data_IF_940894590569
#
_entry.id   IF_940894590569
#
_cell.length_a   1.000
_cell.length_b   1.000
_cell.length_c   1.000
_cell.angle_alpha   90.00
_cell.angle_beta   90.00
_cell.angle_gamma   90.00
#
_symmetry.space_group_name_H-M   'P 1'
#
loop_
_entity.id
_entity.type
_entity.pdbx_description
1 polymer ?
#
# COMPACT_ATOMS: atom_id res chain seq x y z
N UNK A 1 32.53 -1.98 -14.23
CA UNK A 1 31.43 -2.76 -14.46
C UNK A 1 30.02 -2.21 -13.97
N UNK A 2 29.37 -1.82 -14.81
CA UNK A 2 27.85 -1.43 -14.40
C UNK A 2 27.05 -1.95 -13.31
N UNK A 3 26.87 -1.49 -11.83
CA UNK A 3 26.67 -1.94 -10.99
C UNK A 3 24.83 -2.20 -11.74
N UNK A 4 24.53 -3.22 -12.88
CA UNK A 4 22.99 -3.18 -13.34
C UNK A 4 22.80 -4.40 -12.24
N UNK A 5 21.21 -3.99 -11.47
CA UNK A 5 21.01 -5.19 -10.86
C UNK A 5 20.79 -7.05 -11.39
N UNK A 6 20.62 -7.83 -10.53
CA UNK A 6 21.00 -8.78 -10.70
C UNK A 6 19.18 -9.77 -11.59
N UNK A 7 18.42 -9.41 -10.71
CA UNK A 7 16.83 -9.66 -10.54
C UNK A 7 16.33 -9.16 -11.88
N UNK A 8 16.17 -10.13 -12.89
CA UNK A 8 15.60 -9.44 -14.34
C UNK A 8 14.23 -8.76 -14.14
N UNK A 9 12.92 -9.30 -12.83
CA UNK A 9 12.02 -8.17 -13.34
C UNK A 9 12.27 -6.78 -12.70
N UNK A 10 13.51 -6.30 -11.66
CA UNK A 10 13.65 -5.17 -10.96
C UNK A 10 14.48 -4.66 -12.49
N UNK A 11 15.35 -5.00 -13.55
CA UNK A 11 15.80 -4.75 -14.62
C UNK A 11 14.64 -3.92 -15.63
N UNK A 12 13.32 -4.71 -15.62
CA UNK A 12 12.33 -4.97 -16.41
C UNK A 12 11.67 -3.47 -15.86
N UNK A 13 11.24 -3.69 -14.91
CA UNK A 13 10.67 -2.00 -13.83
C UNK A 13 11.40 -1.12 -13.90
N UNK A 14 13.16 -0.88 -13.60
CA UNK A 14 13.74 0.35 -13.76
C UNK A 14 13.55 0.73 -15.90
N UNK A 15 13.80 -0.50 -16.27
CA UNK A 15 13.89 -0.06 -18.11
C UNK A 15 12.54 0.46 -18.37
N UNK A 16 11.20 0.02 -17.49
CA UNK A 16 9.98 0.52 -17.88
C UNK A 16 9.67 1.92 -17.71
N UNK A 17 10.11 2.40 -16.30
CA UNK A 17 9.99 3.25 -15.72
C UNK A 17 10.86 4.55 -16.65
N UNK A 18 12.11 4.43 -16.76
CA UNK A 18 13.02 4.98 -17.35
C UNK A 18 12.37 5.60 -18.86
N UNK A 19 11.51 4.50 -19.67
CA UNK A 19 11.31 4.61 -20.68
C UNK A 19 10.30 5.77 -20.35
N UNK A 20 9.43 5.54 -19.59
CA UNK A 20 8.09 6.17 -19.18
C UNK A 20 8.31 7.45 -18.83
N UNK A 21 9.32 8.19 -18.12
CA UNK A 21 9.65 9.50 -17.94
C UNK A 21 9.87 10.37 -18.94
N UNK A 22 10.15 10.03 -20.44
CA UNK A 22 10.21 10.41 -21.52
C UNK A 22 8.60 10.70 -22.15
N UNK A 23 7.50 10.34 -21.72
CA UNK A 23 6.65 10.73 -21.96
C UNK A 23 5.97 11.93 -21.51
N UNK A 24 5.30 12.13 -22.50
CA UNK A 24 4.66 13.71 -22.32
C UNK A 24 3.71 13.87 -20.55
N UNK A 25 3.88 14.61 -19.69
CA UNK A 25 3.65 14.35 -19.12
C UNK A 25 3.49 15.75 -18.23
N UNK A 26 2.13 16.60 -17.32
CA UNK A 26 2.27 17.60 -16.79
C UNK A 26 3.31 17.68 -15.64
N UNK A 27 4.20 18.88 -15.11
CA UNK A 27 5.27 18.92 -14.35
C UNK A 27 4.83 18.50 -13.02
N UNK A 28 5.45 17.86 -12.05
CA UNK A 28 5.05 17.70 -10.55
C UNK A 28 4.53 18.75 -9.95
N UNK A 29 3.56 19.35 -8.86
CA UNK A 29 3.34 20.06 -8.45
C UNK A 29 4.51 19.91 -6.95
N UNK A 30 4.38 21.18 -6.12
CA UNK A 30 4.79 20.92 -4.57
C UNK A 30 3.79 19.92 -4.36
N UNK A 31 4.27 19.21 -3.55
CA UNK A 31 3.48 18.46 -2.70
C UNK A 31 1.73 18.80 -1.80
N UNK A 32 2.15 20.30 -1.06
CA UNK A 32 1.06 21.24 -0.56
C UNK A 32 -0.48 21.77 -1.83
N UNK A 33 0.32 21.68 -2.95
CA UNK A 33 -0.25 21.77 -4.31
C UNK A 33 -0.81 20.83 -4.81
N UNK A 34 -0.34 19.83 -4.79
CA UNK A 34 -0.90 18.66 -5.41
C UNK A 34 -2.27 18.10 -4.64
N UNK A 35 -3.28 17.68 -5.99
CA UNK A 35 -4.35 16.84 -5.66
C UNK A 35 -4.63 15.81 -4.77
N UNK A 36 -5.30 15.86 -3.03
CA UNK A 36 -5.20 14.65 -2.77
C UNK A 36 -5.78 13.57 -3.36
N UNK A 37 -5.85 12.62 -3.11
CA UNK A 37 -6.60 11.24 -3.98
C UNK A 37 -6.62 10.41 -2.94
N UNK A 38 -7.94 9.83 -2.93
CA UNK A 38 -8.21 7.88 -2.44
C UNK A 38 -7.36 6.82 -3.47
N UNK A 39 -7.21 5.96 -2.76
CA UNK A 39 -7.54 4.78 -3.18
C UNK A 39 -8.18 3.83 -2.44
N UNK A 40 -9.21 3.18 -2.99
CA UNK A 40 -10.02 2.38 -2.90
C UNK A 40 -10.48 1.09 -3.37
N UNK A 41 -9.92 -0.29 -2.50
CA UNK A 41 -10.08 -1.78 -2.54
C UNK A 41 -11.19 -2.33 -2.14
N UNK A 42 -12.04 -2.93 -3.09
CA UNK A 42 -12.73 -3.70 -2.45
C UNK A 42 -12.13 -5.30 -2.15
N UNK A 43 -12.57 -5.68 -1.03
CA UNK A 43 -12.22 -7.14 -0.19
C UNK A 43 -13.64 -7.81 0.21
N UNK A 44 -13.34 -9.05 -0.27
CA UNK A 44 -14.64 -9.98 0.41
C UNK A 44 -13.81 -10.86 1.75
N UNK A 45 -12.49 -11.88 1.01
CA UNK A 45 -12.18 -13.29 2.33
C UNK A 45 -11.17 -13.63 1.58
N UNK A 46 -10.49 -12.88 0.93
CA UNK A 46 -9.63 -13.23 0.39
C UNK A 46 -8.43 -13.62 1.46
N UNK A 47 -7.39 -13.82 1.02
CA UNK A 47 -6.20 -13.86 2.04
C UNK A 47 -5.79 -12.79 2.79
N UNK A 48 -5.73 -12.49 3.25
CA UNK A 48 -4.92 -10.96 3.81
C UNK A 48 -3.63 -11.30 4.21
N UNK A 49 -2.78 -12.46 4.62
CA UNK A 49 -1.65 -12.47 4.95
C UNK A 49 -1.23 -14.65 5.27
N UNK A 50 -0.81 -14.88 4.32
CA UNK A 50 -0.37 -16.25 4.19
C UNK A 50 -0.21 -16.32 5.65
N UNK A 51 -0.82 -17.49 6.13
CA UNK A 51 -1.01 -18.35 7.42
C UNK A 51 0.39 -19.26 7.87
N UNK A 52 0.84 -20.00 8.72
CA UNK A 52 1.87 -20.84 8.69
C UNK A 52 1.43 -21.99 7.66
N UNK A 53 0.45 -22.71 7.98
CA UNK A 53 -0.05 -23.87 7.54
C UNK A 53 -0.09 -23.38 6.23
N UNK A 54 -0.49 -22.22 5.53
CA UNK A 54 -0.67 -22.23 3.80
C UNK A 54 0.86 -22.24 3.67
N UNK A 55 2.17 -21.50 4.15
CA UNK A 55 3.18 -22.30 3.78
C UNK A 55 3.72 -23.42 3.32
N UNK A 56 2.98 -24.27 4.56
CA UNK A 56 3.90 -25.82 5.43
C UNK A 56 3.26 -27.21 4.26
N UNK A 57 2.03 -26.42 4.23
CA UNK A 57 1.03 -27.39 3.64
C UNK A 57 1.23 -27.95 2.07
N UNK A 58 1.28 -29.05 2.20
CA UNK A 58 1.87 -29.62 0.81
C UNK A 58 0.35 -29.97 -0.17
N UNK A 59 0.77 -29.40 -1.51
CA UNK A 59 -0.72 -29.29 -2.29
C UNK A 59 -0.65 -31.18 -2.83
N UNK A 60 -1.45 -31.34 -3.40
CA UNK A 60 -1.69 -33.21 -4.23
C UNK A 60 -0.36 -33.55 -4.78
N UNK A 61 0.59 -32.28 -5.25
CA UNK A 61 2.20 -32.86 -5.66
C UNK A 61 3.13 -33.24 -4.86
N UNK A 62 3.09 -33.29 -3.87
CA UNK A 62 3.95 -32.72 -2.48
C UNK A 62 4.65 -31.45 -2.55
N UNK A 63 4.49 -30.91 -2.95
CA UNK A 63 4.87 -29.05 -3.06
C UNK A 63 4.24 -28.01 -2.13
N UNK A 64 5.09 -27.55 -1.10
CA UNK A 64 4.10 -26.64 -0.37
C UNK A 64 4.33 -25.36 -0.99
N UNK A 65 3.46 -23.80 -0.71
CA UNK A 65 3.86 -22.67 -0.86
C UNK A 65 4.93 -22.31 -0.92
N UNK A 66 5.53 -22.13 -0.16
CA UNK A 66 7.01 -21.90 0.30
C UNK A 66 7.94 -22.59 -0.38
N UNK A 67 8.11 -23.74 -0.66
CA UNK A 67 8.83 -24.65 -1.73
C UNK A 67 8.72 -23.99 -2.98
N UNK A 68 7.66 -23.88 -3.43
CA UNK A 68 7.46 -23.35 -4.93
C UNK A 68 7.92 -22.19 -4.82
N UNK A 69 7.65 -20.66 -3.92
CA UNK A 69 7.65 -19.54 -4.13
C UNK A 69 9.65 -19.51 -3.75
N UNK A 70 10.34 -20.26 -3.13
CA UNK A 70 11.72 -20.73 -3.39
C UNK A 70 12.18 -20.49 -4.17
N UNK A 71 11.58 -21.55 -5.31
CA UNK A 71 12.12 -22.07 -6.36
C UNK A 71 12.44 -21.20 -7.42
N UNK A 72 10.90 -20.35 -7.28
CA UNK A 72 10.41 -19.61 -8.63
C UNK A 72 11.33 -17.77 -8.68
N UNK A 73 11.19 -17.54 -7.62
CA UNK A 73 12.01 -16.64 -6.99
C UNK A 73 13.45 -16.55 -6.34
N UNK A 74 14.33 -17.30 -6.60
CA UNK A 74 15.73 -18.25 -5.64
C UNK A 74 16.64 -17.04 -5.51
N UNK A 75 16.81 -15.75 -6.35
CA UNK A 75 17.83 -14.20 -5.93
C UNK A 75 16.88 -13.78 -5.20
N UNK A 76 15.70 -13.06 -4.96
CA UNK A 76 14.84 -12.43 -4.06
C UNK A 76 14.72 -13.58 -2.44
N UNK A 77 14.65 -14.90 -2.44
CA UNK A 77 14.86 -15.34 -1.10
C UNK A 77 15.91 -15.20 -1.02
N UNK A 78 17.39 -15.26 -1.39
CA UNK A 78 18.79 -14.84 -1.28
C UNK A 78 18.69 -13.65 -0.69
N UNK A 79 18.27 -12.75 -1.41
CA UNK A 79 18.31 -11.11 -0.88
C UNK A 79 17.27 -10.97 0.60
N UNK A 80 16.24 -12.27 0.54
CA UNK A 80 15.40 -12.30 1.76
C UNK A 80 16.65 -12.47 3.61
N UNK A 81 17.25 -13.74 3.12
CA UNK A 81 18.40 -14.48 3.93
C UNK A 81 19.11 -13.61 4.25
N UNK A 82 19.95 -12.55 3.19
CA UNK A 82 20.93 -11.77 3.48
C UNK A 82 20.36 -10.36 4.41
N UNK A 83 19.21 -10.31 4.28
CA UNK A 83 18.95 -8.93 5.35
C UNK A 83 18.46 -9.95 6.83
N UNK A 84 17.93 -10.73 6.27
CA UNK A 84 17.68 -11.25 8.15
C UNK A 84 18.70 -12.25 8.76
N UNK A 85 19.74 -12.48 8.49
CA UNK A 85 20.86 -12.66 8.53
C UNK A 85 21.51 -11.19 9.36
N UNK A 86 21.56 -10.29 8.68
CA UNK A 86 21.88 -8.58 9.79
C UNK A 86 21.00 -8.36 10.47
N UNK A 87 19.48 -8.96 10.12
CA UNK A 87 18.58 -8.43 11.81
C UNK A 87 18.81 -9.51 12.55
N UNK A 88 20.00 -10.00 12.69
CA UNK A 88 20.65 -11.10 13.86
C UNK A 88 20.03 -12.20 14.13
N UNK A 89 19.34 -13.10 12.43
CA UNK A 89 18.89 -14.26 12.59
C UNK A 89 19.91 -15.28 11.94
N UNK A 90 20.38 -16.27 13.41
CA UNK A 90 21.98 -17.18 13.35
C UNK A 90 21.43 -18.52 12.86
N UNK A 91 20.29 -18.78 13.35
CA UNK A 91 19.80 -20.45 12.74
C UNK A 91 18.98 -20.28 11.68
N UNK A 92 19.22 -20.44 11.10
CA UNK A 92 17.53 -20.14 9.57
C UNK A 92 16.69 -21.00 9.42
N UNK A 93 16.85 -22.28 10.30
CA UNK A 93 16.11 -23.26 10.06
C UNK A 93 15.03 -23.20 11.62
N UNK A 94 15.75 -22.63 12.57
CA UNK A 94 14.83 -22.76 13.86
C UNK A 94 14.12 -21.45 13.92
N UNK A 95 15.01 -20.04 13.66
CA UNK A 95 14.65 -18.86 13.88
C UNK A 95 13.41 -18.52 12.44
N UNK A 96 13.26 -18.81 11.68
CA UNK A 96 12.83 -18.59 10.38
C UNK A 96 11.46 -19.31 10.67
N UNK A 97 11.31 -20.22 11.34
CA UNK A 97 10.03 -20.94 11.89
C UNK A 97 9.38 -20.38 13.44
N UNK A 98 9.71 -19.56 13.99
CA UNK A 98 9.84 -19.19 15.45
C UNK A 98 9.77 -17.36 15.04
N UNK A 99 10.89 -17.06 15.52
CA UNK A 99 11.74 -15.26 15.62
C UNK A 99 10.95 -14.18 14.52
N UNK A 100 11.26 -15.23 13.07
CA UNK A 100 11.20 -14.32 11.67
C UNK A 100 10.29 -15.11 11.08
N UNK A 101 9.04 -15.78 11.59
CA UNK A 101 7.79 -16.49 11.52
C UNK A 101 7.02 -14.95 10.14
N UNK A 102 6.93 -13.86 10.57
CA UNK A 102 5.94 -12.66 10.77
C UNK A 102 7.04 -12.68 9.19
N UNK A 103 7.87 -12.05 8.85
CA UNK A 103 8.94 -11.79 7.61
C UNK A 103 8.61 -12.38 6.98
N UNK A 104 9.12 -14.39 7.77
CA UNK A 104 8.64 -15.00 6.12
C UNK A 104 7.13 -15.16 5.67
N UNK A 105 6.32 -14.71 6.39
CA UNK A 105 4.77 -14.92 5.80
C UNK A 105 4.70 -13.22 4.95
N UNK A 106 4.98 -12.01 5.42
CA UNK A 106 5.36 -11.41 4.35
C UNK A 106 5.97 -11.35 3.27
N UNK A 107 7.37 -12.32 3.31
CA UNK A 107 8.29 -11.87 2.24
C UNK A 107 6.86 -13.34 1.03
N UNK A 108 6.39 -14.32 1.70
CA UNK A 108 5.69 -15.18 0.70
C UNK A 108 4.36 -14.33 0.29
N UNK A 109 3.81 -13.55 1.12
CA UNK A 109 2.23 -12.73 0.84
C UNK A 109 2.85 -11.53 -0.12
N UNK A 110 3.80 -10.84 -0.17
CA UNK A 110 4.26 -10.62 -1.31
C UNK A 110 4.61 -10.55 -2.92
N UNK A 111 4.29 -12.17 -2.83
CA UNK A 111 4.42 -13.07 -4.12
C UNK A 111 3.10 -13.35 -4.63
N UNK A 112 2.50 -13.74 -3.23
CA UNK A 112 0.84 -14.32 -3.45
C UNK A 112 0.05 -12.89 -3.93
N UNK A 113 -1.00 -13.80 -4.70
CA UNK A 113 -2.33 -12.71 -4.34
C UNK A 113 -3.36 -12.57 -2.73
N UNK A 114 -2.31 -11.46 -2.38
CA UNK A 114 -3.06 -11.27 -0.85
C UNK A 114 -3.52 -10.16 -0.83
N UNK A 115 -3.77 -9.19 0.17
CA UNK A 115 -4.58 -7.90 0.43
C UNK A 115 -3.18 -7.45 0.57
N UNK A 116 -2.23 -8.15 1.76
CA UNK A 116 -0.87 -7.25 2.07
C UNK A 116 -0.21 -7.27 1.27
N UNK A 117 -0.32 -7.58 -0.01
CA UNK A 117 1.05 -7.08 -1.35
C UNK A 117 0.18 -6.32 -1.71
N UNK A 118 -1.30 -5.62 -1.89
CA UNK A 118 -2.07 -4.34 -2.86
C UNK A 118 -1.32 -3.56 -2.02
N UNK A 119 -2.25 -3.29 -0.32
CA UNK A 119 -1.71 -2.48 0.24
C UNK A 119 -0.13 -2.04 0.36
N UNK A 120 0.82 -3.01 0.49
CA UNK A 120 1.79 -2.55 0.59
C UNK A 120 2.64 -2.20 -0.68
N UNK A 121 1.65 -2.36 -1.73
CA UNK A 121 2.09 -1.50 -3.25
C UNK A 121 1.83 -0.08 -2.91
N UNK A 122 0.27 0.27 -2.75
CA UNK A 122 -0.55 1.38 -2.81
C UNK A 122 0.09 2.11 -2.03
N UNK A 123 0.48 2.11 -1.05
CA UNK A 123 1.03 2.96 0.31
C UNK A 123 2.84 3.38 -0.01
N UNK A 124 3.31 2.21 -0.11
CA UNK A 124 5.04 2.42 -0.25
C UNK A 124 5.25 3.45 -1.42
N UNK A 125 4.58 3.68 -2.70
CA UNK A 125 4.72 5.15 -3.20
C UNK A 125 3.87 6.18 -3.41
N UNK A 126 2.79 5.63 -2.49
CA UNK A 126 2.13 7.44 -1.87
C UNK A 126 3.14 7.96 -0.46
N UNK A 127 3.22 6.96 0.48
CA UNK A 127 4.14 7.85 1.63
C UNK A 127 5.57 8.42 0.73
N UNK A 128 6.16 7.66 0.18
CA UNK A 128 7.46 8.41 -0.71
C UNK A 128 7.21 10.20 -1.35
N UNK A 129 5.49 10.19 -1.57
CA UNK A 129 5.44 11.75 -1.95
C UNK A 129 5.43 12.88 -0.36
N UNK A 130 5.79 12.46 0.20
CA UNK A 130 6.57 13.24 1.20
C UNK A 130 8.50 13.87 1.00
N UNK A 131 9.10 12.99 0.83
CA UNK A 131 10.76 13.02 1.21
C UNK A 131 11.16 13.32 -0.18
N UNK A 132 10.69 13.46 -1.33
CA UNK A 132 11.00 14.00 -2.53
C UNK A 132 10.96 15.90 -2.09
N UNK A 133 11.58 16.35 -1.35
CA UNK A 133 11.71 17.63 -1.15
C UNK A 133 13.01 17.56 -0.68
N UNK A 134 13.77 16.70 -1.04
CA UNK A 134 15.34 17.41 -0.83
C UNK A 134 16.09 17.37 -1.34
N UNK A 135 15.74 17.54 -2.80
CA UNK A 135 16.61 18.09 -4.14
C UNK A 135 16.49 19.16 -4.45
N UNK A 136 15.16 19.95 -4.44
CA UNK A 136 14.82 21.02 -4.99
C UNK A 136 15.54 22.16 -4.69
N UNK A 137 17.08 22.41 -4.48
CA UNK A 137 17.57 23.83 -4.48
C UNK A 137 18.41 23.90 -5.90
N UNK A 138 18.14 23.65 -6.60
CA UNK A 138 18.58 24.25 -8.14
C UNK A 138 18.04 25.80 -8.27
N UNK A 139 19.04 26.84 -7.53
CA UNK A 139 19.00 27.95 -7.91
C UNK A 139 20.47 28.35 -8.87
N UNK A 140 20.42 29.06 -9.67
CA UNK A 140 21.24 30.18 -10.18
C UNK A 140 23.38 29.99 -10.28
N UNK A 141 23.70 29.56 -11.02
CA UNK A 141 24.81 30.25 -12.22
C UNK A 141 25.76 31.01 -11.02
N UNK A 142 26.63 30.13 -11.15
CA UNK A 142 28.12 30.95 -11.50
C UNK A 142 29.78 30.06 -11.42
N UNK A 143 30.24 29.79 -12.42
CA UNK A 143 31.62 29.99 -12.39
C UNK A 143 32.85 29.38 -11.07
N UNK A 144 33.61 28.28 -11.63
CA UNK A 144 34.68 28.44 -11.13
C UNK A 144 35.50 27.06 -10.15
N UNK A 145 36.51 26.01 -10.59
CA UNK A 145 37.48 25.51 -9.86
C UNK A 145 37.17 24.60 -8.43
N UNK A 146 37.56 23.24 -8.93
CA UNK A 146 37.51 22.48 -8.17
C UNK A 146 38.17 22.78 -6.79
N UNK A 147 38.74 21.30 -6.07
CA UNK A 147 38.11 20.23 -5.27
C UNK A 147 38.35 20.30 -4.09
N UNK A 148 37.76 18.80 -3.53
CA UNK A 148 37.56 18.55 -1.89
C UNK A 148 37.48 19.27 -0.77
N UNK A 149 36.75 18.77 -0.12
CA UNK A 149 36.60 18.73 1.85
C UNK A 149 35.56 18.05 2.15
N UNK A 150 35.77 16.71 2.80
CA UNK A 150 35.49 16.63 4.05
C UNK A 150 34.38 16.55 4.21
N UNK A 151 33.68 14.92 4.47
CA UNK A 151 32.35 14.97 5.27
C UNK A 151 31.87 15.69 6.61
N UNK A 152 31.28 16.11 6.66
CA UNK A 152 31.32 17.16 7.90
C UNK A 152 29.80 16.77 8.14
N UNK A 153 29.64 16.31 9.26
CA UNK A 153 28.70 15.64 10.17
C UNK A 153 28.02 17.21 10.63
N UNK A 154 26.72 17.07 10.03
CA UNK A 154 25.66 17.97 10.26
C UNK A 154 24.89 17.18 11.46
N UNK A 155 25.34 17.68 12.76
CA UNK A 155 24.20 17.30 13.99
C UNK A 155 23.01 17.83 13.49
N UNK A 156 22.02 16.84 13.56
CA UNK A 156 20.38 16.58 13.82
C UNK A 156 20.21 17.94 15.00
N UNK A 157 20.23 19.33 13.58
CA UNK A 157 19.37 20.23 14.70
C UNK A 157 17.78 20.14 14.86
N UNK A 158 17.30 19.97 16.13
CA UNK A 158 15.81 20.04 16.75
C UNK A 158 14.78 20.52 15.92
N UNK A 159 15.44 21.48 14.77
CA UNK A 159 14.53 21.52 13.74
C UNK A 159 14.12 21.09 12.52
N UNK A 160 15.17 20.03 11.96
CA UNK A 160 14.96 19.34 11.27
C UNK A 160 13.63 18.39 11.66
N UNK A 161 13.95 18.50 12.64
CA UNK A 161 12.62 16.67 13.08
C UNK A 161 11.03 17.82 12.98
N UNK A 162 11.20 18.71 13.42
CA UNK A 162 9.92 19.11 13.22
C UNK A 162 9.33 19.78 12.37
N UNK A 163 10.23 20.22 11.40
CA UNK A 163 9.84 20.30 9.62
C UNK A 163 9.63 18.83 9.04
N UNK A 164 10.26 17.70 9.43
CA UNK A 164 10.06 16.12 9.27
C UNK A 164 8.57 15.60 9.12
N UNK A 165 8.14 16.26 10.85
CA UNK A 165 6.90 15.94 10.53
C UNK A 165 5.58 17.08 10.06
N UNK A 166 5.89 18.46 10.07
CA UNK A 166 5.05 18.70 8.56
C UNK A 166 5.03 18.36 7.90
N UNK A 167 5.87 17.89 6.69
CA UNK A 167 6.77 17.95 5.73
C UNK A 167 5.62 16.13 5.68
N UNK A 168 5.55 15.30 6.32
CA UNK A 168 4.96 13.80 6.79
C UNK A 168 3.86 14.05 6.73
N UNK A 169 3.17 15.30 8.25
CA UNK A 169 1.84 14.82 8.39
C UNK A 169 0.83 15.73 6.84
N UNK A 170 2.09 16.63 5.71
CA UNK A 170 1.69 17.14 4.69
C UNK A 170 1.36 16.09 3.97
N UNK A 171 2.10 15.36 3.53
CA UNK A 171 1.62 14.15 2.83
C UNK A 171 0.91 13.37 2.80
N UNK A 172 0.36 12.90 4.52
CA UNK A 172 -0.39 11.86 4.73
C UNK A 172 -1.83 12.49 4.72
N UNK A 173 -1.92 13.82 4.58
CA UNK A 173 -3.40 14.70 4.38
C UNK A 173 -3.66 14.66 2.63
N UNK A 174 -2.39 14.37 1.57
CA UNK A 174 -3.05 13.85 0.71
C UNK A 174 -2.99 12.84 0.07
N UNK A 175 -3.03 11.70 1.12
CA UNK A 175 -3.40 10.34 0.38
C UNK A 175 -3.99 9.84 1.39
N UNK A 176 -5.32 8.74 1.46
CA UNK A 176 -6.09 8.38 1.91
C UNK A 176 -6.48 6.64 1.52
N UNK A 177 -6.11 5.47 2.20
CA UNK A 177 -6.30 4.29 1.45
C UNK A 177 -7.69 3.85 1.94
N UNK A 178 -8.78 3.47 1.46
CA UNK A 178 -10.10 2.94 1.76
C UNK A 178 -9.88 0.85 1.50
N UNK A 179 -9.95 0.36 2.02
CA UNK A 179 -10.05 -1.34 1.54
C UNK A 179 -11.74 -1.65 2.65
N UNK A 180 -12.67 -2.00 1.67
CA UNK A 180 -14.05 -2.49 1.80
C UNK A 180 -14.04 -3.81 1.96
N UNK A 181 -13.76 -4.12 3.15
CA UNK A 181 -14.13 -5.48 3.95
C UNK A 181 -15.54 -5.73 4.48
N UNK A 182 -16.22 -5.95 3.71
CA UNK A 182 -18.02 -5.96 4.05
C UNK A 182 -18.06 -6.78 5.08
N UNK A 183 -17.30 -7.95 5.39
CA UNK A 183 -17.15 -8.88 6.49
C UNK A 183 -16.79 -8.52 7.88
N UNK A 184 -16.04 -7.77 7.51
CA UNK A 184 -14.98 -7.49 9.03
C UNK A 184 -15.59 -7.55 10.06
N UNK A 185 -17.19 -6.71 10.45
CA UNK A 185 -17.64 -6.68 11.50
C UNK A 185 -18.32 -8.49 11.83
N UNK A 186 -18.61 -9.20 11.08
CA UNK A 186 -18.70 -10.99 10.91
C UNK A 186 -17.66 -11.50 11.56
N UNK A 187 -16.92 -10.59 10.86
CA UNK A 187 -15.09 -11.83 11.15
C UNK A 187 -14.77 -11.17 13.05
N UNK A 188 -14.68 -10.06 13.34
CA UNK A 188 -14.72 -8.98 14.08
C UNK A 188 -15.48 -10.44 15.52
N UNK A 189 -16.98 -11.01 15.46
CA UNK A 189 -17.89 -11.35 16.20
C UNK A 189 -17.35 -12.80 16.32
N UNK A 190 -17.18 -13.25 15.46
CA UNK A 190 -16.53 -14.49 15.15
C UNK A 190 -15.26 -14.91 15.46
N UNK A 191 -14.81 -14.09 16.35
CA UNK A 191 -13.05 -14.24 16.57
C UNK A 191 -12.12 -14.47 15.47
N UNK A 192 -12.48 -14.69 14.21
CA UNK A 192 -12.01 -15.06 12.59
C UNK A 192 -10.08 -14.03 12.81
N UNK A 193 -9.49 -14.97 12.68
CA UNK A 193 -7.68 -14.75 12.32
C UNK A 193 -7.91 -13.93 11.50
N UNK A 194 -8.40 -13.31 10.40
CA UNK A 194 -8.20 -12.30 9.43
C UNK A 194 -8.30 -10.61 10.29
N UNK A 195 -9.10 -11.24 11.31
CA UNK A 195 -9.20 -9.77 12.14
C UNK A 195 -7.95 -8.75 12.78
N UNK A 196 -6.85 -10.01 13.02
CA UNK A 196 -5.76 -9.65 13.62
C UNK A 196 -5.34 -9.32 12.76
N UNK A 197 -4.80 -9.75 11.86
CA UNK A 197 -4.17 -9.11 10.18
C UNK A 197 -4.26 -7.73 9.35
N UNK A 198 -5.82 -7.79 9.71
CA UNK A 198 -6.18 -6.50 9.21
C UNK A 198 -5.83 -5.13 9.89
N UNK A 199 -5.95 -5.71 11.19
CA UNK A 199 -5.64 -5.01 12.35
C UNK A 199 -4.39 -4.48 12.35
N UNK A 200 -3.35 -5.55 12.10
CA UNK A 200 -1.58 -5.09 11.73
C UNK A 200 -1.84 -4.47 10.44
N UNK A 201 -2.25 -4.69 9.41
CA UNK A 201 -1.96 -3.63 8.18
C UNK A 201 -2.31 -2.18 8.46
N UNK A 202 -3.91 -2.13 9.41
CA UNK A 202 -3.95 -0.36 9.80
C UNK A 202 -3.08 -0.42 10.74
N UNK A 203 -2.29 -1.12 12.00
CA UNK A 203 -1.34 -0.55 12.63
C UNK A 203 0.38 0.05 12.29
N UNK A 204 0.12 -1.02 10.54
CA UNK A 204 1.42 -0.76 10.66
C UNK A 204 1.19 0.87 8.95
N UNK A 205 0.36 1.02 9.08
CA UNK A 205 0.04 1.78 7.32
C UNK A 205 -1.29 3.15 8.03
N UNK A 206 -0.24 4.22 8.14
CA UNK A 206 -1.20 5.32 8.89
C UNK A 206 -2.38 5.74 8.09
N UNK A 207 -2.13 5.91 6.58
CA UNK A 207 -3.09 6.06 5.80
C UNK A 207 -4.17 5.13 5.59
N UNK A 208 -4.27 3.99 6.11
CA UNK A 208 -5.07 2.39 5.72
C UNK A 208 -6.18 3.39 6.59
N UNK A 209 -7.44 2.64 6.25
CA UNK A 209 -9.01 2.72 6.81
C UNK A 209 -9.62 1.67 6.19
N UNK A 210 -10.58 1.01 6.96
CA UNK A 210 -11.28 -0.67 6.78
C UNK A 210 -12.51 0.30 6.75
N UNK A 211 -13.30 -0.35 5.87
CA UNK A 211 -15.02 0.08 5.70
C UNK A 211 -15.54 -1.32 5.84
N UNK A 212 -16.31 -1.60 6.49
CA UNK A 212 -17.43 -3.00 6.58
C UNK A 212 -18.90 -2.39 6.79
N UNK A 213 -19.60 -4.03 6.65
CA UNK A 213 -21.18 -3.71 7.17
C UNK A 213 -21.27 -4.38 8.52
N UNK A 214 -21.93 -3.23 9.42
CA UNK A 214 -21.88 -3.90 11.05
C UNK A 214 -23.66 -4.63 10.99
N UNK A 215 -23.81 -5.23 11.27
CA UNK A 215 -24.97 -5.82 11.78
C UNK A 215 -25.60 -6.09 12.67
N UNK A 216 -26.56 -4.82 13.32
CA UNK A 216 -27.25 -4.93 14.76
C UNK A 216 -28.39 -5.41 14.95
N UNK A 217 -28.75 -6.48 15.63
CA UNK A 217 -29.96 -7.34 15.99
C UNK A 217 -30.97 -6.34 16.64
N UNK A 218 -31.56 -6.04 16.51
CA UNK A 218 -32.96 -5.24 17.10
C UNK A 218 -34.23 -5.78 18.36
N UNK A 219 -33.90 -7.15 17.85
CA UNK A 219 -34.96 -7.80 19.36
C UNK A 219 -36.21 -8.36 18.50
N UNK A 220 -36.13 -8.31 17.55
CA UNK A 220 -37.71 -9.12 16.32
C UNK A 220 -37.18 -9.39 14.94
N UNK A 221 -36.25 -10.28 15.60
CA UNK A 221 -35.37 -10.93 14.05
C UNK A 221 -35.17 -10.23 12.79
N UNK A 222 -35.33 -8.62 13.44
CA UNK A 222 -34.76 -7.61 12.43
C UNK A 222 -33.35 -6.98 12.98
N UNK A 223 -32.49 -6.63 11.92
CA UNK A 223 -31.20 -5.94 12.10
C UNK A 223 -30.78 -4.91 11.24
N UNK A 224 -30.56 -4.12 12.02
CA UNK A 224 -30.49 -2.74 11.56
C UNK A 224 -28.34 -2.72 11.13
N UNK A 225 -28.88 -2.28 9.65
CA UNK A 225 -27.44 -2.04 9.51
C UNK A 225 -26.46 -0.88 9.29
N UNK A 226 -25.00 -0.47 9.35
CA UNK A 226 -24.68 0.07 9.44
C UNK A 226 -23.39 0.00 8.50
N UNK A 227 -22.65 1.20 7.55
CA UNK A 227 -22.10 1.04 7.08
C UNK A 227 -20.99 2.22 7.95
N UNK A 228 -19.75 0.85 8.42
CA UNK A 228 -19.15 1.48 9.27
C UNK A 228 -17.13 1.57 8.80
N UNK A 229 -16.87 3.35 9.07
CA UNK A 229 -14.93 3.34 8.61
C UNK A 229 -14.38 3.43 9.96
N UNK A 230 -13.28 2.33 10.12
CA UNK A 230 -12.42 2.20 11.17
C UNK A 230 -11.06 2.57 10.52
N UNK A 231 -10.34 3.51 11.77
CA UNK A 231 -8.38 3.04 11.61
C UNK A 231 -7.88 2.49 13.05
N UNK A 232 -6.62 2.00 12.57
CA UNK A 232 -6.07 2.29 14.31
C UNK A 232 -5.25 3.40 14.43
N UNK A 233 -5.67 4.02 15.48
CA UNK A 233 -5.19 4.57 16.27
C UNK A 233 -3.91 4.71 17.13
N UNK A 234 -2.58 5.04 16.73
CA UNK A 234 -1.35 5.02 17.03
C UNK A 234 -1.19 5.60 18.54
N UNK A 235 -2.24 6.79 19.02
CA UNK A 235 -2.05 7.34 20.48
C UNK A 235 -2.53 6.62 21.23
N UNK A 236 -3.79 6.29 20.95
CA UNK A 236 -4.96 5.59 21.68
C UNK A 236 -4.16 4.00 21.69
N UNK A 237 -3.26 3.49 20.67
CA UNK A 237 -3.24 2.14 20.25
C UNK A 237 -4.32 1.35 20.20
N UNK A 238 -5.38 1.64 19.63
CA UNK A 238 -6.63 0.82 19.13
C UNK A 238 -7.14 1.08 17.95
N UNK A 239 -7.63 0.47 17.43
CA UNK A 239 -8.72 0.30 16.73
C UNK A 239 -9.99 1.73 17.35
N UNK A 240 -10.13 2.34 16.02
CA UNK A 240 -11.17 3.61 16.44
C UNK A 240 -12.19 3.52 15.46
N UNK A 241 -13.72 3.91 15.66
CA UNK A 241 -14.36 4.42 14.54
C UNK A 241 -14.42 5.50 13.92
N UNK A 242 -14.02 5.87 12.90
CA UNK A 242 -14.42 7.36 12.53
C UNK A 242 -15.60 8.15 12.16
N UNK A 243 -16.68 6.81 11.01
CA UNK A 243 -17.48 6.92 10.86
C UNK A 243 -18.53 5.62 11.11
N UNK A 244 -20.02 6.13 11.38
CA UNK A 244 -20.99 5.04 11.19
C UNK A 244 -22.05 5.78 10.52
N UNK A 245 -22.80 4.96 9.58
CA UNK A 245 -23.70 5.87 8.89
C UNK A 245 -24.58 4.00 8.64
N UNK A 246 -26.11 5.05 8.89
CA UNK A 246 -27.06 3.80 8.89
C UNK A 246 -27.56 3.68 7.77
N UNK A 247 -27.73 2.45 7.54
CA UNK A 247 -28.26 2.01 5.45
C UNK A 247 -29.52 1.62 5.61
N UNK A 248 -30.75 1.85 4.93
CA UNK A 248 -31.76 1.32 4.68
C UNK A 248 -32.05 0.44 5.04
N UNK A 249 -31.36 -0.63 4.95
CA UNK A 249 -31.59 -2.28 4.85
C UNK A 249 -30.07 -2.99 4.85
N UNK A 250 -30.31 -4.49 4.37
CA UNK A 250 -29.66 -5.16 4.07
C UNK A 250 -28.56 -5.06 2.89
N UNK A 251 -27.37 -4.92 2.76
CA UNK A 251 -26.47 -4.52 1.32
C UNK A 251 -26.23 -6.02 1.04
N UNK A 252 -26.87 -6.32 0.58
CA UNK A 252 -26.50 -7.61 -1.15
C UNK A 252 -27.49 -7.23 -2.59
N UNK A 253 -26.55 -6.41 -3.36
CA UNK A 253 -26.89 -5.92 -4.80
C UNK A 253 -26.50 -7.12 -5.58
N UNK A 254 -25.92 -8.01 -5.65
CA UNK A 254 -25.12 -9.07 -6.37
C UNK A 254 -23.91 -9.27 -6.12
N UNK A 255 -22.65 -9.36 -6.97
CA UNK A 255 -21.44 -9.63 -6.71
C UNK A 255 -20.62 -8.81 -5.69
N UNK A 256 -20.10 -8.86 -5.06
CA UNK A 256 -19.74 -8.64 -3.90
C UNK A 256 -18.86 -7.19 -4.08
N UNK A 257 -17.95 -7.36 -5.03
CA UNK A 257 -17.03 -6.57 -5.22
C UNK A 257 -17.72 -5.22 -5.58
N UNK A 258 -18.39 -5.00 -7.28
CA UNK A 258 -19.20 -3.51 -7.11
C UNK A 258 -20.10 -2.77 -5.63
N UNK A 259 -20.57 -4.07 -5.04
CA UNK A 259 -21.18 -3.82 -4.07
C UNK A 259 -20.43 -2.89 -2.66
N UNK A 260 -19.08 -3.31 -2.68
CA UNK A 260 -18.17 -3.25 -1.56
C UNK A 260 -17.78 -1.94 -2.05
N UNK A 261 -17.37 -1.27 -2.89
CA UNK A 261 -16.72 -0.39 -3.55
C UNK A 261 -18.35 0.63 -3.75
N UNK A 262 -19.14 0.11 -3.23
CA UNK A 262 -20.57 1.20 -3.67
C UNK A 262 -20.51 1.93 -1.95
N UNK A 263 -21.06 1.17 -1.39
CA UNK A 263 -20.83 1.59 0.41
C UNK A 263 -19.53 2.27 0.81
N UNK A 264 -18.18 1.79 0.51
CA UNK A 264 -17.11 2.15 0.81
C UNK A 264 -16.46 3.78 0.12
N UNK A 265 -17.20 4.12 -1.21
CA UNK A 265 -16.68 5.34 -1.90
C UNK A 265 -16.78 6.73 -1.04
N UNK A 266 -18.22 6.63 -0.06
CA UNK A 266 -18.73 7.48 0.59
C UNK A 266 -17.90 7.79 1.65
N UNK A 267 -16.53 7.15 1.84
CA UNK A 267 -15.35 7.33 3.11
C UNK A 267 -14.33 8.05 2.23
N UNK A 268 -14.34 7.78 1.20
CA UNK A 268 -13.30 8.40 0.33
C UNK A 268 -13.02 9.66 0.35
N UNK A 269 -11.99 10.10 0.08
CA UNK A 269 -11.66 12.21 0.28
C UNK A 269 -10.53 11.82 -0.53
N UNK A 270 -11.04 13.81 -0.98
CA UNK A 270 -9.94 14.22 -1.99
C UNK A 270 -10.19 14.59 -3.34
N UNK A 271 -9.33 15.33 -4.65
CA UNK A 271 -9.76 15.42 -5.54
C UNK A 271 -10.30 14.24 -6.30
N UNK A 272 -9.35 12.89 -6.36
CA UNK A 272 -9.23 12.09 -7.25
C UNK A 272 -9.38 10.50 -5.94
N UNK A 273 -10.15 9.63 -7.28
CA UNK A 273 -10.24 8.39 -6.50
C UNK A 273 -9.49 7.33 -7.43
N UNK A 274 -8.41 6.66 -6.87
CA UNK A 274 -8.22 5.17 -7.59
C UNK A 274 -8.78 4.65 -7.17
N UNK A 275 -9.65 3.40 -8.13
CA UNK A 275 -9.86 2.10 -7.47
C UNK A 275 -9.05 1.30 -8.06
N UNK A 276 -8.94 -0.16 -7.28
CA UNK A 276 -7.78 -0.82 -7.43
C UNK A 276 -8.71 -2.55 -6.88
N UNK A 277 -8.36 -3.59 -7.55
CA UNK A 277 -8.54 -4.49 -7.43
C UNK A 277 -8.11 -5.53 -6.83
N UNK A 278 -8.33 -6.10 -5.77
CA UNK A 278 -7.42 -7.00 -4.88
C UNK A 278 -5.80 -7.41 -5.27
N UNK A 279 -6.35 -8.18 -6.70
CA UNK A 279 -4.86 -8.78 -7.50
C UNK A 279 -3.98 -7.76 -8.18
N UNK A 280 -4.66 -6.51 -8.11
CA UNK A 280 -3.61 -5.14 -8.94
C UNK A 280 -2.85 -4.28 -7.76
N UNK A 281 -1.75 -4.13 -8.28
CA UNK A 281 -0.31 -3.94 -7.56
C UNK A 281 0.15 -2.53 -8.14
N UNK A 282 0.89 -1.70 -7.24
CA UNK A 282 1.69 -0.74 -7.77
C UNK A 282 2.70 -1.04 -7.68
N UNK A 283 3.85 -0.43 -8.58
CA UNK A 283 5.20 -0.43 -8.94
C UNK A 283 5.53 1.04 -7.92
N UNK A 284 6.35 0.61 -6.95
CA UNK A 284 7.07 2.18 -6.14
C UNK A 284 7.48 2.94 -7.42
N UNK A 285 8.24 2.60 -8.36
CA UNK A 285 8.62 3.34 -9.22
C UNK A 285 7.84 4.60 -10.16
N UNK A 286 6.36 3.62 -10.35
CA UNK A 286 5.49 4.40 -11.07
C UNK A 286 4.91 5.61 -10.60
N UNK A 287 4.62 4.78 -8.75
CA UNK A 287 3.77 5.54 -7.77
C UNK A 287 4.60 7.08 -7.78
N UNK A 288 5.59 7.50 -7.79
CA UNK A 288 6.35 8.73 -8.40
C UNK A 288 6.05 9.73 -9.53
N UNK A 289 5.56 9.16 -9.96
CA UNK A 289 4.58 10.00 -11.40
C UNK A 289 3.07 10.59 -10.58
N UNK A 290 2.66 9.74 -9.44
CA UNK A 290 1.38 10.24 -9.03
C UNK A 290 1.22 11.84 -9.19
N UNK A 291 2.12 12.57 -8.66
CA UNK A 291 2.06 14.38 -8.77
C UNK A 291 1.80 14.62 -10.43
N UNK A 292 2.10 14.20 -11.01
CA UNK A 292 2.34 14.59 -12.77
C UNK A 292 0.70 13.97 -12.93
N UNK A 293 0.78 12.72 -13.12
CA UNK A 293 -0.51 12.52 -13.26
C UNK A 293 -1.84 12.66 -12.95
N UNK A 294 -1.98 13.42 -12.12
CA UNK A 294 -3.11 14.17 -11.35
C UNK A 294 -3.13 15.54 -11.41
N UNK A 295 -2.15 15.74 -12.53
CA UNK A 295 -2.64 17.41 -13.32
C UNK A 295 -2.96 17.01 -14.34
N UNK A 296 -3.17 16.26 -15.12
CA UNK A 296 -3.82 15.40 -15.89
C UNK A 296 -5.16 15.98 -16.11
N UNK A 297 -5.80 15.81 -14.82
CA UNK A 297 -6.95 16.72 -15.00
C UNK A 297 -7.30 17.93 -14.52
N UNK A 298 -6.31 18.55 -14.61
CA UNK A 298 -6.09 20.36 -14.78
C UNK A 298 -5.84 20.81 -16.18
N UNK A 299 -5.55 20.08 -17.60
CA UNK A 299 -5.41 20.41 -18.70
C UNK A 299 -6.12 19.61 -19.25
N UNK A 300 -6.96 20.89 -20.20
CA UNK A 300 -7.82 20.68 -21.17
C UNK A 300 -7.14 20.03 -22.48
N UNK A 301 -7.91 18.73 -22.78
CA UNK A 301 -7.92 18.13 -23.96
C UNK A 301 -9.00 18.32 -24.90
N UNK A 302 -8.49 19.62 -25.77
CA UNK A 302 -9.94 20.23 -26.49
C UNK A 302 -10.83 20.19 -25.86
N UNK A 303 -12.02 20.20 -26.24
CA UNK A 303 -12.95 21.18 -25.28
C UNK A 303 -13.43 20.99 -23.49
N UNK A 304 -12.53 19.56 -23.18
CA UNK A 304 -13.10 19.12 -22.08
C UNK A 304 -11.47 18.40 -21.00
N UNK A 305 -11.63 18.83 -20.10
CA UNK A 305 -10.58 18.08 -19.04
C UNK A 305 -11.10 17.19 -19.15
N UNK A 306 -10.10 15.88 -18.29
CA UNK A 306 -10.35 14.05 -18.58
C UNK A 306 -11.24 14.15 -17.31
N UNK A 307 -11.98 13.41 -17.28
CA UNK A 307 -12.39 12.70 -15.55
C UNK A 307 -11.87 11.48 -15.22
N UNK A 308 -11.72 10.08 -16.21
CA UNK A 308 -10.71 9.12 -15.78
C UNK A 308 -9.68 9.25 -16.49
N UNK A 309 -8.30 8.99 -15.61
CA UNK A 309 -7.44 8.45 -15.89
C UNK A 309 -6.79 7.62 -16.32
N UNK A 310 -6.27 6.54 -17.37
CA UNK A 310 -5.60 5.29 -17.64
C UNK A 310 -4.44 5.15 -17.16
N UNK A 311 -3.91 4.37 -15.93
CA UNK A 311 -2.15 4.49 -15.19
C UNK A 311 -1.84 2.63 -15.76
N UNK A 312 -1.06 2.71 -15.88
CA UNK A 312 -0.35 0.93 -15.95
C UNK A 312 -0.78 0.54 -14.72
N UNK A 313 -1.45 -0.32 -14.31
CA UNK A 313 -1.16 -1.30 -12.77
C UNK A 313 -0.51 -2.58 -13.16
N UNK A 314 0.15 -2.71 -12.20
CA UNK A 314 0.60 -4.69 -12.31
C UNK A 314 -0.50 -5.45 -11.73
N UNK A 315 -1.06 -6.37 -12.65
CA UNK A 315 -2.15 -7.62 -12.53
C UNK A 315 -1.32 -8.56 -11.66
N UNK A 316 -1.26 -9.43 -10.73
CA UNK A 316 -0.72 -10.42 -10.09
C UNK A 316 -1.69 -11.72 -10.64
N UNK A 317 -1.06 -12.51 -11.29
CA UNK A 317 -1.44 -13.78 -11.60
C UNK A 317 -1.50 -14.83 -10.70
N UNK A 318 -2.66 -15.77 -10.75
CA UNK A 318 -2.36 -16.84 -9.78
C UNK A 318 -1.10 -17.44 -9.49
N UNK A 319 -0.10 -17.79 -8.73
CA UNK A 319 1.22 -18.16 -9.22
C UNK A 319 0.81 -19.58 -9.05
#
# INVERSE_FOLDING_TARGET
MSNIPRNLEARRRLAFFSNSLFMNMPHAPQVEKMMAFSVLTPYYNEEVLYNKEQLRTENEDGISTLYYLQTIYVDEWENFLQRMRIERMFDEKKELWTTKLRDLRLWASYRGQTLTRTVRGMIEGSVELGFMRHDGSIDGLSSERSPSSRRLSRADSSVSVLFKGHVYGTALIKFTYVVACQIYGTQKAKKDPHTEEILYLMKNNEALRVTYIDEVPTGRDEKDYYSVLVKYDQKLKREVEIYRVKLPGALKLGEGKPENQNHAFIFTRGDAVQTIDMNQDNYFEEELKMRNLLQEFKHYYGIRKPTILGVREHVTTRA
#
